data_IF_363453049893
#
_entry.id   IF_363453049893
#
_cell.length_a   1.000
_cell.length_b   1.000
_cell.length_c   1.000
_cell.angle_alpha   90.00
_cell.angle_beta   90.00
_cell.angle_gamma   90.00
#
_symmetry.space_group_name_H-M   'P 1'
#
loop_
_entity.id
_entity.type
_entity.pdbx_description
1 polymer ?
#
# COMPACT_ATOMS: atom_id res chain seq x y z
N UNK A 1 25.68 13.40 22.49
CA UNK A 1 24.71 13.22 21.36
C UNK A 1 24.31 12.43 20.47
N UNK A 2 24.52 10.87 20.71
CA UNK A 2 24.25 10.09 19.90
C UNK A 2 22.78 9.54 20.33
N UNK A 3 22.26 9.44 21.22
CA UNK A 3 20.99 9.10 22.02
C UNK A 3 19.76 9.77 21.96
N UNK A 4 20.08 11.12 21.49
CA UNK A 4 19.14 12.07 21.04
C UNK A 4 18.55 11.93 19.42
N UNK A 5 19.33 11.57 18.93
CA UNK A 5 18.83 11.62 17.43
C UNK A 5 17.98 10.07 17.14
N UNK A 6 18.74 8.94 18.30
CA UNK A 6 18.10 7.86 17.84
C UNK A 6 16.75 8.22 18.35
N UNK A 7 16.30 8.49 19.67
CA UNK A 7 14.97 9.28 20.05
C UNK A 7 14.17 9.48 18.80
N UNK A 8 14.28 10.91 18.23
CA UNK A 8 13.87 11.61 17.49
C UNK A 8 13.73 10.81 16.42
N UNK A 9 14.71 9.88 15.70
CA UNK A 9 14.33 8.52 14.73
C UNK A 9 12.95 7.80 14.91
N UNK A 10 13.33 6.93 16.56
CA UNK A 10 11.97 6.28 17.02
C UNK A 10 10.62 6.62 16.87
N UNK A 11 10.73 8.00 17.34
CA UNK A 11 9.08 8.74 17.46
C UNK A 11 8.75 9.37 15.53
N UNK A 12 9.50 9.23 14.84
CA UNK A 12 9.38 9.91 13.41
C UNK A 12 9.10 8.13 12.72
N UNK A 13 9.71 6.92 12.85
CA UNK A 13 9.24 5.89 12.46
C UNK A 13 7.85 5.23 13.23
N UNK A 14 7.78 5.72 14.37
CA UNK A 14 6.02 5.08 14.74
C UNK A 14 4.56 6.00 14.45
N UNK A 15 5.06 7.38 14.27
CA UNK A 15 4.46 8.33 13.30
C UNK A 15 4.01 7.74 11.43
N UNK A 16 5.23 7.73 10.99
CA UNK A 16 5.25 6.86 9.63
C UNK A 16 4.49 5.98 9.33
N UNK A 17 4.63 4.89 10.81
CA UNK A 17 3.57 4.04 10.75
C UNK A 17 2.29 4.20 10.66
N UNK A 18 1.81 4.97 11.64
CA UNK A 18 0.23 5.52 11.60
C UNK A 18 -0.27 5.62 10.47
N UNK A 19 0.21 6.95 10.27
CA UNK A 19 0.25 7.22 8.86
C UNK A 19 -0.04 6.79 7.75
N UNK A 20 0.94 5.63 7.65
CA UNK A 20 0.86 4.51 6.25
C UNK A 20 -0.28 3.64 6.57
N UNK A 21 -0.73 3.05 8.18
CA UNK A 21 -1.80 2.09 8.42
C UNK A 21 -3.34 3.27 7.94
N UNK A 22 -3.01 4.48 8.25
CA UNK A 22 -3.94 4.93 8.47
C UNK A 22 -4.48 5.32 6.69
N UNK A 23 -3.90 5.29 6.31
CA UNK A 23 -3.97 5.72 4.53
C UNK A 23 -4.09 4.36 4.00
N UNK A 24 -3.54 3.32 4.13
CA UNK A 24 -4.19 1.76 3.98
C UNK A 24 -5.79 1.37 4.65
N UNK A 25 -6.46 2.19 5.33
CA UNK A 25 -7.40 2.05 6.09
C UNK A 25 -7.31 0.91 6.94
N UNK A 26 -6.13 0.65 7.72
CA UNK A 26 -5.84 -0.61 8.95
C UNK A 26 -6.66 -0.21 9.56
N UNK A 27 -6.28 1.18 10.72
CA UNK A 27 -7.14 1.92 11.50
C UNK A 27 -8.70 1.58 12.29
N UNK A 28 -9.03 0.53 11.43
CA UNK A 28 -10.46 0.28 11.80
C UNK A 28 -10.79 -1.14 11.85
N UNK A 29 -9.65 -1.96 11.35
CA UNK A 29 -10.12 -3.58 10.96
C UNK A 29 -9.08 -4.54 12.57
N UNK A 30 -8.81 -3.67 13.26
CA UNK A 30 -8.18 -4.15 14.62
C UNK A 30 -9.40 -4.23 15.92
N UNK A 31 -10.61 -4.11 15.59
CA UNK A 31 -11.83 -4.88 16.45
C UNK A 31 -12.91 -4.74 16.49
N UNK A 32 -12.86 -6.15 15.02
CA UNK A 32 -14.02 -7.50 15.30
C UNK A 32 -13.26 -8.07 14.33
N UNK A 33 -12.78 -9.66 15.32
CA UNK A 33 -13.26 -10.40 15.13
C UNK A 33 -14.72 -10.56 15.11
N UNK A 34 -15.16 -11.26 13.75
CA UNK A 34 -16.77 -11.31 13.29
C UNK A 34 -17.80 -10.41 13.71
N UNK A 35 -18.34 -10.45 12.24
CA UNK A 35 -19.80 -10.67 12.22
C UNK A 35 -20.27 -10.97 10.20
N UNK A 36 -20.44 -12.09 9.80
CA UNK A 36 -21.02 -11.32 8.11
C UNK A 36 -22.12 -10.32 8.54
N UNK A 37 -22.56 -9.91 7.16
CA UNK A 37 -24.05 -9.15 6.86
C UNK A 37 -23.71 -7.98 6.83
N UNK A 38 -23.99 -7.14 5.85
CA UNK A 38 -24.03 -5.85 5.34
C UNK A 38 -24.64 -5.41 6.30
N UNK A 39 -24.03 -3.49 6.89
CA UNK A 39 -25.04 -2.74 7.23
C UNK A 39 -23.89 -1.50 6.67
N UNK A 40 -24.40 -0.60 6.07
CA UNK A 40 -23.86 0.99 5.92
C UNK A 40 -23.00 1.54 7.30
N UNK A 41 -22.24 2.07 7.04
CA UNK A 41 -21.94 3.55 7.87
C UNK A 41 -21.40 4.29 6.84
N UNK A 42 -22.25 5.39 6.61
CA UNK A 42 -21.46 6.43 6.18
C UNK A 42 -20.99 7.21 8.17
N UNK A 43 -19.99 7.52 7.45
CA UNK A 43 -19.09 8.63 8.84
C UNK A 43 -18.78 9.50 8.00
N UNK A 44 -18.88 11.03 8.42
CA UNK A 44 -19.01 12.12 7.68
C UNK A 44 -17.98 12.83 8.69
N UNK A 45 -16.42 13.72 7.70
CA UNK A 45 -15.16 14.15 8.65
C UNK A 45 -14.54 13.50 8.60
N UNK A 46 -13.07 14.12 8.00
CA UNK A 46 -12.69 14.95 7.46
C UNK A 46 -11.71 15.23 6.22
N UNK A 47 -11.95 16.18 5.33
CA UNK A 47 -11.67 16.20 4.34
C UNK A 47 -10.48 17.05 4.45
N UNK A 48 -9.10 16.41 4.80
CA UNK A 48 -7.69 17.32 4.71
C UNK A 48 -7.38 17.17 2.93
N UNK A 49 -7.78 17.84 2.28
CA UNK A 49 -7.47 18.17 1.00
C UNK A 49 -5.90 18.65 1.24
N UNK A 50 -5.17 17.69 1.15
CA UNK A 50 -3.68 17.92 1.54
C UNK A 50 -3.10 18.40 -0.54
N UNK A 51 -3.29 19.70 -0.75
CA UNK A 51 -3.27 20.28 -2.52
C UNK A 51 -1.97 20.03 -2.09
N UNK A 52 -1.18 19.03 -2.65
CA UNK A 52 -0.14 19.09 -3.53
C UNK A 52 0.26 19.14 -4.81
N UNK A 53 0.34 20.16 -5.35
CA UNK A 53 0.83 20.52 -6.62
C UNK A 53 1.35 19.53 -7.66
N UNK A 54 1.28 19.07 -9.00
CA UNK A 54 1.43 18.81 -9.67
C UNK A 54 2.17 17.78 -10.17
N UNK A 55 2.17 16.38 -11.32
CA UNK A 55 2.72 16.02 -11.90
C UNK A 55 1.31 15.51 -12.78
N UNK A 56 0.53 15.95 -13.68
CA UNK A 56 -0.73 15.64 -14.77
C UNK A 56 -0.34 14.67 -15.52
N UNK A 57 -0.31 13.08 -14.94
CA UNK A 57 -0.87 12.11 -16.50
C UNK A 57 -2.34 11.95 -16.26
N UNK A 58 -3.23 12.61 -17.46
CA UNK A 58 -4.16 12.34 -17.79
C UNK A 58 -4.33 11.41 -18.30
N UNK A 59 -4.97 10.17 -17.54
CA UNK A 59 -5.76 8.93 -17.87
C UNK A 59 -6.86 8.80 -17.65
N UNK A 60 -7.83 9.88 -17.71
CA UNK A 60 -9.33 9.61 -18.20
C UNK A 60 -9.47 9.20 -19.05
N UNK A 61 -9.14 8.04 -19.13
CA UNK A 61 -10.18 6.91 -20.04
C UNK A 61 -11.80 6.26 -19.38
N UNK A 62 -12.60 7.37 -19.09
CA UNK A 62 -14.12 6.37 -18.69
C UNK A 62 -14.17 5.35 -19.71
N UNK A 63 -14.53 4.32 -19.18
CA UNK A 63 -15.74 3.18 -19.82
C UNK A 63 -16.01 2.07 -19.28
N UNK A 64 -16.94 1.80 -18.41
CA UNK A 64 -17.77 1.12 -17.53
C UNK A 64 -17.49 0.13 -17.52
N UNK A 65 -17.13 -0.97 -17.15
CA UNK A 65 -17.03 -2.04 -16.32
C UNK A 65 -17.60 -2.30 -15.05
N UNK A 66 -18.75 -2.17 -14.05
CA UNK A 66 -19.38 -2.61 -12.92
C UNK A 66 -19.18 -3.70 -12.84
N UNK A 67 -18.57 -4.56 -12.57
CA UNK A 67 -18.24 -5.79 -12.29
C UNK A 67 -17.15 -6.23 -10.45
N UNK A 68 -18.36 -5.77 -9.27
CA UNK A 68 -18.11 -5.68 -8.19
C UNK A 68 -16.77 -6.60 -7.81
N UNK A 69 -15.39 -5.97 -7.82
CA UNK A 69 -14.28 -6.14 -7.15
C UNK A 69 -13.94 -5.12 -6.36
N UNK A 70 -14.01 -4.88 -5.05
CA UNK A 70 -14.24 -3.54 -4.46
C UNK A 70 -12.80 -2.67 -5.01
N UNK A 71 -13.49 -1.72 -4.53
CA UNK A 71 -12.24 0.00 -5.18
C UNK A 71 -11.19 -0.70 -5.23
N UNK A 72 -10.53 -0.59 -6.38
CA UNK A 72 -9.00 -1.08 -6.02
C UNK A 72 -8.20 0.15 -6.25
N UNK A 73 -7.39 0.53 -5.18
CA UNK A 73 -6.82 1.44 -4.99
C UNK A 73 -5.83 2.37 -6.38
N UNK A 74 -6.20 3.52 -6.92
CA UNK A 74 -5.45 3.83 -8.27
C UNK A 74 -3.46 3.34 -8.10
N UNK A 75 -3.15 3.26 -8.65
CA UNK A 75 -1.84 2.66 -9.31
C UNK A 75 -0.97 3.85 -8.75
N UNK A 76 -1.09 4.84 -8.83
CA UNK A 76 -0.23 5.96 -8.47
C UNK A 76 -0.48 6.18 -7.06
N UNK A 77 -1.72 6.26 -6.25
CA UNK A 77 -2.02 5.94 -4.17
C UNK A 77 -1.00 4.81 -4.06
N UNK A 78 -1.10 3.14 -4.56
CA UNK A 78 -0.41 2.09 -4.61
C UNK A 78 0.90 2.49 -3.85
N UNK A 79 1.90 3.29 -5.14
CA UNK A 79 3.07 3.21 -5.29
C UNK A 79 3.73 4.22 -4.38
N UNK A 80 2.89 5.10 -4.39
CA UNK A 80 3.03 6.04 -2.78
C UNK A 80 3.16 5.51 -1.59
N UNK A 81 1.92 4.42 -1.25
CA UNK A 81 2.30 3.65 0.16
C UNK A 81 3.43 2.99 0.07
N UNK A 82 3.81 1.97 -0.66
CA UNK A 82 5.23 1.16 -1.71
C UNK A 82 6.03 1.98 -0.70
N UNK A 83 6.58 3.28 -1.59
CA UNK A 83 7.32 4.53 -1.34
C UNK A 83 7.86 4.90 0.10
N UNK A 84 6.31 5.08 0.90
CA UNK A 84 6.56 5.32 2.22
C UNK A 84 7.15 3.83 2.70
N UNK A 85 6.31 2.83 2.94
CA UNK A 85 6.86 1.87 3.59
C UNK A 85 8.37 1.14 3.19
N UNK A 86 8.83 1.44 2.32
CA UNK A 86 10.31 1.70 2.10
C UNK A 86 11.22 2.68 2.68
N UNK A 87 10.53 3.79 2.73
CA UNK A 87 11.24 5.20 3.81
C UNK A 87 11.22 4.39 4.80
N UNK A 88 10.03 3.65 5.80
CA UNK A 88 10.28 3.49 7.14
C UNK A 88 11.18 2.44 7.36
N UNK A 89 11.57 1.51 6.06
CA UNK A 89 11.94 0.61 6.87
C UNK A 89 13.88 0.84 6.79
N UNK A 90 13.82 1.86 5.29
CA UNK A 90 15.08 2.35 5.64
C UNK A 90 15.78 3.41 7.03
N UNK A 91 14.63 4.10 7.75
CA UNK A 91 14.89 4.83 8.92
C UNK A 91 14.70 3.84 10.10
N UNK A 92 14.25 2.75 10.40
CA UNK A 92 14.60 1.60 11.15
C UNK A 92 16.15 0.77 11.12
N UNK A 93 16.30 1.16 9.82
CA UNK A 93 18.11 0.52 9.64
C UNK A 93 19.17 1.10 9.85
N UNK A 94 18.54 2.59 9.86
CA UNK A 94 19.60 4.02 10.24
C UNK A 94 19.84 4.41 11.87
N UNK A 95 17.78 3.81 12.80
CA UNK A 95 17.87 3.91 13.99
C UNK A 95 18.69 2.43 15.30
N UNK A 96 18.90 1.57 14.36
CA UNK A 96 19.40 -0.02 14.62
C UNK A 96 17.92 -0.64 15.00
N UNK A 97 18.03 -1.71 13.92
CA UNK A 97 16.90 -2.60 13.64
C UNK A 97 16.33 -3.78 14.76
N UNK A 98 17.59 -3.78 15.89
CA UNK A 98 17.45 -4.45 16.95
C UNK A 98 17.28 -3.97 18.12
N UNK A 99 16.57 -2.60 17.78
CA UNK A 99 15.86 -1.62 19.35
C UNK A 99 14.81 -2.35 19.81
N UNK A 100 14.52 -2.32 20.65
CA UNK A 100 13.61 -3.28 21.38
C UNK A 100 11.93 -2.41 21.39
N UNK A 101 12.00 -1.19 20.63
CA UNK A 101 11.07 -0.04 20.54
C UNK A 101 10.61 -1.15 18.81
N UNK A 102 11.55 -0.93 17.73
CA UNK A 102 11.53 -1.70 16.49
C UNK A 102 10.76 -2.75 16.70
N UNK A 103 11.03 -3.81 17.43
CA UNK A 103 10.88 -5.21 17.26
C UNK A 103 9.83 -4.77 17.97
N UNK A 104 8.76 -4.01 18.85
CA UNK A 104 7.50 -3.90 19.18
C UNK A 104 6.53 -3.65 17.43
N UNK A 105 7.00 -2.96 16.67
CA UNK A 105 6.29 -2.56 15.81
C UNK A 105 6.74 -3.63 14.49
N UNK A 106 7.36 -4.51 14.95
CA UNK A 106 7.55 -5.89 13.58
C UNK A 106 5.64 -6.43 13.60
N UNK A 107 5.11 -6.59 14.29
CA UNK A 107 3.83 -7.01 14.15
C UNK A 107 3.07 -6.26 13.19
N UNK A 108 2.72 -4.60 13.19
CA UNK A 108 2.31 -3.77 12.54
C UNK A 108 2.56 -3.37 11.54
N UNK A 109 4.33 -3.96 11.11
CA UNK A 109 4.75 -3.69 9.70
C UNK A 109 4.30 -4.87 9.02
N UNK A 110 4.32 -6.10 9.07
CA UNK A 110 4.00 -7.23 8.86
C UNK A 110 2.13 -7.13 8.41
N UNK A 111 1.10 -6.40 9.15
CA UNK A 111 0.09 -6.16 8.89
C UNK A 111 0.25 -5.23 7.28
N UNK A 112 1.12 -3.98 7.33
CA UNK A 112 1.37 -3.10 6.40
C UNK A 112 1.73 -3.71 5.28
N UNK A 113 2.52 -4.59 5.44
CA UNK A 113 3.08 -5.39 4.25
C UNK A 113 1.90 -6.67 3.53
N UNK A 114 1.78 -7.26 4.25
CA UNK A 114 0.52 -8.11 3.61
C UNK A 114 -0.38 -7.37 3.19
N UNK A 115 -1.11 -6.49 3.49
CA UNK A 115 -1.89 -5.10 2.72
C UNK A 115 -1.70 -4.74 1.60
N UNK A 116 -0.21 -4.43 1.47
CA UNK A 116 0.21 -3.93 0.06
C UNK A 116 0.50 -5.11 -0.46
N UNK A 117 0.63 -6.35 -0.40
CA UNK A 117 0.54 -7.57 -1.12
C UNK A 117 -0.72 -7.44 -1.89
N UNK A 118 -1.65 -7.31 -0.87
CA UNK A 118 -2.88 -7.73 -1.38
C UNK A 118 -3.50 -6.81 -2.34
N UNK A 119 -3.22 -5.35 -2.45
CA UNK A 119 -3.46 -4.48 -3.07
C UNK A 119 -2.18 -4.71 -4.38
N UNK A 120 -1.46 -4.78 -4.26
CA UNK A 120 -0.46 -5.34 -5.66
C UNK A 120 -0.88 -6.45 -5.91
N UNK A 121 -1.62 -7.16 -5.74
CA UNK A 121 -2.07 -8.85 -5.51
C UNK A 121 -3.28 -8.44 -7.04
N UNK A 122 -4.35 -7.20 -6.53
CA UNK A 122 -5.32 -7.05 -6.97
C UNK A 122 -4.87 -5.95 -8.18
N UNK A 123 -3.80 -4.84 -8.03
CA UNK A 123 -3.72 -4.07 -9.13
C UNK A 123 -3.23 -5.17 -10.36
N UNK A 124 -2.08 -5.69 -9.91
CA UNK A 124 -1.93 -6.55 -10.98
C UNK A 124 -2.72 -7.74 -11.74
N UNK A 125 -3.63 -8.23 -11.24
CA UNK A 125 -5.04 -8.89 -11.75
C UNK A 125 -5.64 -7.70 -13.01
N UNK A 126 -6.12 -6.97 -12.19
CA UNK A 126 -6.38 -5.87 -13.04
C UNK A 126 -5.44 -5.47 -14.72
N UNK A 127 -4.46 -5.21 -14.29
CA UNK A 127 -3.56 -4.74 -14.92
C UNK A 127 -3.05 -6.01 -16.04
N UNK A 128 -3.08 -7.22 -16.22
CA UNK A 128 -3.08 -8.58 -17.01
C UNK A 128 -4.27 -7.94 -17.62
N UNK A 129 -5.23 -8.33 -16.75
CA UNK A 129 -6.58 -8.21 -17.52
C UNK A 129 -6.49 -7.05 -18.94
N UNK A 130 -6.22 -5.52 -18.64
CA UNK A 130 -6.50 -4.57 -19.37
C UNK A 130 -5.21 -4.67 -20.35
N UNK A 131 -3.83 -5.22 -20.12
CA UNK A 131 -2.54 -6.05 -21.42
C UNK A 131 -3.69 -6.73 -22.42
N UNK A 132 -4.73 -7.71 -21.46
CA UNK A 132 -4.90 -8.58 -22.64
C UNK A 132 -5.92 -8.34 -23.33
N UNK A 133 -6.88 -6.86 -23.33
CA UNK A 133 -8.19 -6.50 -24.01
C UNK A 133 -7.62 -4.93 -24.81
N UNK A 134 -6.02 -4.65 -24.26
CA UNK A 134 -5.78 -3.41 -24.90
C UNK A 134 -4.38 -3.65 -24.64
N UNK A 135 -3.46 -4.22 -26.15
CA UNK A 135 -2.33 -4.65 -26.44
C UNK A 135 -1.35 -3.44 -26.33
N UNK A 136 -0.73 -3.18 -25.52
CA UNK A 136 0.27 -1.61 -25.90
C UNK A 136 0.23 -1.14 -24.45
N UNK A 137 -1.05 -0.09 -24.07
CA UNK A 137 -1.23 1.09 -22.82
C UNK A 137 -1.54 -0.05 -21.64
N UNK A 138 -2.09 -1.30 -21.79
CA UNK A 138 -1.84 -2.40 -20.32
C UNK A 138 -0.72 -2.37 -19.97
N UNK A 139 0.02 -2.78 -21.17
CA UNK A 139 1.58 -3.21 -20.47
C UNK A 139 2.44 -2.63 -19.79
N UNK A 140 2.21 -1.16 -19.80
CA UNK A 140 2.98 -0.38 -18.81
C UNK A 140 3.12 -0.51 -17.57
N UNK A 141 1.51 -0.32 -17.60
CA UNK A 141 0.70 -0.46 -15.90
C UNK A 141 0.79 -1.69 -15.07
N UNK A 142 1.24 -2.61 -15.90
CA UNK A 142 1.43 -4.37 -15.91
C UNK A 142 3.04 -4.45 -15.15
N UNK A 143 3.54 -3.64 -16.01
CA UNK A 143 4.80 -3.50 -15.29
C UNK A 143 5.63 -2.95 -14.45
N UNK A 144 4.59 -1.39 -13.77
CA UNK A 144 4.74 -1.05 -13.11
C UNK A 144 4.49 -1.41 -11.90
N UNK A 145 3.35 -2.31 -11.54
CA UNK A 145 2.58 -3.16 -10.27
C UNK A 145 4.01 -3.88 -10.09
N UNK A 146 4.60 -5.07 -10.98
CA UNK A 146 5.80 -6.05 -11.20
C UNK A 146 7.23 -5.01 -10.54
N UNK A 147 7.42 -4.20 -10.75
CA UNK A 147 8.25 -2.96 -10.20
C UNK A 147 8.44 -2.83 -8.81
N UNK A 148 6.61 -2.46 -8.46
CA UNK A 148 6.60 -2.48 -7.18
C UNK A 148 6.86 -3.77 -5.71
N UNK A 149 6.69 -4.72 -6.65
CA UNK A 149 6.94 -6.01 -6.36
C UNK A 149 8.18 -6.19 -5.67
N UNK A 150 9.05 -5.71 -7.27
CA UNK A 150 10.76 -5.90 -7.11
C UNK A 150 10.98 -5.27 -6.40
N UNK A 151 11.10 -3.83 -5.84
CA UNK A 151 11.52 -2.67 -5.01
C UNK A 151 11.44 -3.02 -3.51
N UNK A 152 9.89 -4.16 -3.33
CA UNK A 152 9.98 -4.80 -1.74
C UNK A 152 10.65 -6.13 -1.45
N UNK A 153 11.12 -6.43 -2.64
CA UNK A 153 11.67 -8.07 -2.41
C UNK A 153 11.17 -9.67 -2.19
N UNK A 154 9.74 -8.71 -3.14
CA UNK A 154 8.79 -9.52 -3.24
C UNK A 154 8.40 -10.08 -4.82
N UNK A 155 9.55 -10.72 -5.14
CA UNK A 155 9.83 -11.46 -6.15
C UNK A 155 9.10 -12.66 -6.30
N UNK A 156 8.91 -13.90 -5.20
CA UNK A 156 8.28 -14.96 -5.37
C UNK A 156 6.40 -14.85 -5.44
N UNK A 157 5.96 -13.48 -4.50
CA UNK A 157 4.76 -13.45 -4.18
C UNK A 157 4.23 -12.69 -6.12
N UNK A 158 4.98 -11.53 -6.12
CA UNK A 158 4.63 -11.86 -7.98
C UNK A 158 4.46 -12.40 -9.12
N UNK A 159 5.10 -13.58 -8.64
CA UNK A 159 5.22 -14.85 -9.53
C UNK A 159 4.03 -15.89 -9.10
N UNK A 160 3.59 -15.95 -7.92
CA UNK A 160 2.37 -16.57 -7.40
C UNK A 160 1.28 -15.43 -7.90
N UNK A 161 0.86 -14.32 -7.79
CA UNK A 161 0.00 -13.45 -8.38
C UNK A 161 -0.14 -13.51 -9.90
N UNK A 162 1.10 -13.89 -10.29
CA UNK A 162 0.92 -13.78 -11.91
C UNK A 162 0.09 -15.30 -12.49
N UNK A 163 0.21 -16.19 -11.99
CA UNK A 163 0.15 -17.74 -12.22
C UNK A 163 -1.24 -17.63 -11.60
N UNK A 164 -1.78 -16.69 -11.58
CA UNK A 164 -3.39 -16.80 -10.81
C UNK A 164 -3.55 -17.28 -9.49
N UNK A 165 -1.99 -18.01 -8.69
CA UNK A 165 -1.99 -18.49 -6.98
C UNK A 165 -3.02 -17.92 -6.10
N UNK A 166 -3.92 -18.87 -5.95
CA UNK A 166 -4.56 -19.02 -4.08
C UNK A 166 -3.37 -19.95 -3.87
#
# INVERSE_FOLDING_TARGET
>A
MRARVVGSTLVEVERRVGELEEGLMMGQMGGRAKVGAGAGYVDDDDEDEDDDEDESDSDSDGAGDETNQGAAISTPKLRRHVAQYLAIRQLMERAGADHPFLLSLEPRLQRVRNTLLLDMGAALRQAKARAAATPGKGQSRLLEVVGMYSDMDEGKEVIKALKGGS
#
